data_IF_740273347207
#
_entry.id   IF_740273347207
#
_cell.length_a   1.000
_cell.length_b   1.000
_cell.length_c   1.000
_cell.angle_alpha   90.00
_cell.angle_beta   90.00
_cell.angle_gamma   90.00
#
_symmetry.space_group_name_H-M   'P 1'
#
loop_
_entity.id
_entity.type
_entity.pdbx_description
1 polymer ?
#
# COMPACT_ATOMS: atom_id res chain seq x y z
N UNK A 1 37.87 -1.93 -11.20
CA UNK A 1 37.02 -3.72 -11.21
C UNK A 1 35.90 -3.72 -12.26
N UNK A 2 35.92 -4.84 -12.81
CA UNK A 2 34.85 -5.17 -13.92
C UNK A 2 33.67 -4.90 -13.44
N UNK A 3 32.97 -3.87 -13.88
CA UNK A 3 31.63 -4.08 -13.50
C UNK A 3 30.99 -4.73 -15.12
N UNK A 4 31.13 -6.13 -15.06
CA UNK A 4 29.72 -7.06 -15.68
C UNK A 4 28.64 -6.77 -14.95
N UNK A 5 27.61 -5.61 -15.81
CA UNK A 5 26.20 -5.55 -14.94
C UNK A 5 25.39 -7.34 -14.78
N UNK A 6 26.10 -7.61 -13.79
CA UNK A 6 25.18 -8.73 -13.47
C UNK A 6 23.71 -8.69 -13.58
N UNK A 7 22.66 -8.78 -14.80
CA UNK A 7 21.50 -8.34 -15.14
C UNK A 7 20.66 -8.90 -13.91
N UNK A 8 20.06 -8.61 -13.01
CA UNK A 8 19.54 -9.04 -12.14
C UNK A 8 18.32 -9.45 -11.96
N UNK A 9 17.60 -8.32 -12.88
CA UNK A 9 16.07 -8.47 -13.30
C UNK A 9 15.83 -9.37 -15.03
N UNK A 10 14.52 -9.39 -15.10
CA UNK A 10 13.57 -8.43 -14.73
C UNK A 10 13.01 -9.13 -13.74
N UNK A 11 13.32 -8.25 -12.18
CA UNK A 11 12.60 -8.71 -11.35
C UNK A 11 11.16 -9.04 -10.77
N UNK A 12 10.85 -7.40 -11.46
CA UNK A 12 9.20 -6.99 -10.77
C UNK A 12 8.46 -7.85 -11.81
N UNK A 13 8.32 -8.74 -12.38
CA UNK A 13 7.24 -9.20 -12.88
C UNK A 13 6.49 -10.48 -12.37
N UNK A 14 5.50 -11.28 -12.84
CA UNK A 14 4.61 -12.06 -12.32
C UNK A 14 5.12 -13.49 -12.16
N UNK A 15 6.71 -13.67 -13.27
CA UNK A 15 6.97 -14.89 -12.88
C UNK A 15 7.73 -15.38 -11.98
N UNK A 16 8.28 -13.80 -11.15
CA UNK A 16 8.67 -13.48 -9.74
C UNK A 16 10.32 -13.78 -9.95
N UNK A 17 10.51 -14.26 -8.74
CA UNK A 17 12.49 -14.42 -8.27
C UNK A 17 12.28 -15.75 -7.42
N UNK A 18 13.56 -16.30 -7.61
CA UNK A 18 14.12 -17.46 -7.04
C UNK A 18 14.34 -17.52 -5.98
N UNK A 19 14.72 -18.47 -5.08
CA UNK A 19 15.25 -18.20 -3.94
C UNK A 19 16.67 -18.66 -3.80
N UNK A 20 17.45 -18.64 -4.87
CA UNK A 20 19.05 -18.57 -5.64
C UNK A 20 18.86 -16.84 -5.85
N UNK A 21 17.96 -16.34 -6.14
CA UNK A 21 18.68 -14.58 -6.49
C UNK A 21 18.14 -13.88 -5.65
N UNK A 22 17.52 -14.62 -3.95
CA UNK A 22 17.62 -13.62 -2.99
C UNK A 22 19.17 -13.48 -2.61
N UNK A 23 19.16 -12.42 -1.78
CA UNK A 23 20.38 -11.58 -1.18
C UNK A 23 20.71 -12.90 0.17
N UNK A 24 21.73 -13.43 -0.02
CA UNK A 24 22.04 -14.18 1.43
C UNK A 24 21.83 -13.83 2.74
N UNK A 25 21.25 -14.64 3.61
CA UNK A 25 20.68 -14.44 4.83
C UNK A 25 21.49 -13.26 5.71
N UNK A 26 22.51 -13.66 5.37
CA UNK A 26 24.29 -12.84 6.24
C UNK A 26 24.42 -11.80 5.18
N UNK A 27 23.52 -11.39 3.86
CA UNK A 27 24.08 -10.52 3.15
C UNK A 27 24.23 -9.21 3.78
N UNK A 28 25.51 -7.92 3.56
CA UNK A 28 25.92 -7.37 4.64
C UNK A 28 25.34 -5.93 3.34
N UNK A 29 25.30 -4.45 4.14
CA UNK A 29 25.32 -3.53 3.65
C UNK A 29 24.98 -3.48 2.06
N UNK A 30 26.52 -3.52 1.64
CA UNK A 30 27.26 -3.73 0.36
C UNK A 30 26.36 -4.95 -0.53
N UNK A 31 26.28 -5.64 0.19
CA UNK A 31 25.30 -7.00 -1.19
C UNK A 31 24.12 -6.45 -1.70
N UNK A 32 23.58 -5.94 -0.14
CA UNK A 32 22.05 -5.98 -0.74
C UNK A 32 21.70 -4.41 -1.57
N UNK A 33 22.88 -3.68 -1.78
CA UNK A 33 22.97 -2.34 -2.11
C UNK A 33 22.64 -2.80 -3.66
N UNK A 34 23.23 -3.64 -4.88
CA UNK A 34 22.53 -3.90 -5.79
C UNK A 34 21.17 -4.35 -6.43
N UNK A 35 21.27 -5.49 -5.45
CA UNK A 35 20.02 -6.33 -5.60
C UNK A 35 18.47 -4.96 -5.63
N UNK A 36 18.80 -4.10 -4.52
CA UNK A 36 17.79 -3.58 -4.22
C UNK A 36 17.86 -2.21 -5.37
N UNK A 37 18.87 -1.72 -5.97
CA UNK A 37 18.93 -1.07 -7.28
C UNK A 37 18.21 -1.66 -8.04
N UNK A 38 18.74 -3.03 -8.38
CA UNK A 38 17.51 -3.43 -9.48
C UNK A 38 16.33 -3.46 -9.44
N UNK A 39 15.73 -3.90 -8.23
CA UNK A 39 14.25 -3.21 -7.70
C UNK A 39 13.24 -2.25 -8.15
N UNK A 40 14.42 -1.26 -7.26
CA UNK A 40 13.93 -0.09 -7.88
C UNK A 40 13.88 0.64 -9.36
N UNK A 41 15.06 0.63 -9.92
CA UNK A 41 15.34 0.41 -11.67
C UNK A 41 13.60 0.28 -12.21
N UNK A 42 13.15 -0.81 -11.69
CA UNK A 42 12.07 -1.56 -12.62
C UNK A 42 10.55 -1.03 -11.67
N UNK A 43 10.89 -0.56 -10.43
CA UNK A 43 9.37 -0.46 -10.18
C UNK A 43 9.35 0.79 -9.94
N UNK A 44 10.48 2.06 -9.69
CA UNK A 44 10.15 3.28 -9.65
C UNK A 44 9.64 4.32 -11.72
N UNK A 45 10.05 3.88 -12.38
CA UNK A 45 9.64 3.95 -13.82
C UNK A 45 8.45 3.58 -13.99
N UNK A 46 8.06 2.21 -13.74
CA UNK A 46 6.73 1.40 -13.86
C UNK A 46 5.76 2.33 -13.43
N UNK A 47 5.78 2.41 -11.96
CA UNK A 47 4.34 3.72 -11.75
C UNK A 47 4.73 5.12 -11.57
N UNK A 48 6.13 5.71 -12.20
CA UNK A 48 6.03 6.70 -12.44
C UNK A 48 5.51 7.07 -14.04
N UNK A 49 4.94 6.20 -14.62
CA UNK A 49 4.04 6.39 -16.08
C UNK A 49 2.87 6.53 -15.95
N UNK A 50 2.47 6.23 -14.57
CA UNK A 50 0.70 6.07 -14.14
C UNK A 50 0.72 7.73 -13.87
N UNK A 51 1.52 8.43 -13.35
CA UNK A 51 1.45 9.73 -12.93
C UNK A 51 2.90 10.24 -12.82
N UNK A 52 2.94 10.84 -13.99
CA UNK A 52 4.24 11.93 -14.11
C UNK A 52 4.90 12.48 -13.46
N UNK A 53 6.08 12.40 -12.57
CA UNK A 53 6.53 14.13 -11.81
C UNK A 53 6.49 15.38 -12.78
N UNK A 54 6.80 14.91 -13.54
CA UNK A 54 6.85 16.32 -15.02
C UNK A 54 5.29 16.74 -15.52
N UNK A 55 4.38 15.96 -14.92
CA UNK A 55 3.31 16.28 -15.98
C UNK A 55 3.27 15.92 -17.22
N UNK A 56 3.83 15.20 -17.85
CA UNK A 56 3.73 14.49 -18.87
C UNK A 56 2.44 13.42 -18.99
N UNK A 57 1.70 13.27 -20.07
CA UNK A 57 0.76 12.11 -20.08
C UNK A 57 1.73 11.47 -20.57
N UNK A 58 1.47 9.63 -20.34
CA UNK A 58 1.93 8.76 -21.44
C UNK A 58 0.92 8.03 -21.35
N UNK A 59 -0.41 8.10 -22.01
CA UNK A 59 -1.69 7.62 -21.63
C UNK A 59 -1.07 6.01 -22.65
N UNK A 60 -0.16 5.97 -23.55
CA UNK A 60 -0.13 4.56 -24.28
C UNK A 60 0.42 3.36 -23.51
N UNK A 61 1.37 4.08 -22.31
CA UNK A 61 1.34 3.02 -21.09
C UNK A 61 0.12 1.93 -20.72
N UNK A 62 -0.57 2.97 -19.73
CA UNK A 62 -1.48 3.03 -18.97
C UNK A 62 -3.07 3.30 -19.29
N UNK A 63 -4.24 2.38 -20.02
CA UNK A 63 -5.15 2.36 -20.28
C UNK A 63 -5.59 2.98 -18.76
N UNK A 64 -6.42 4.04 -19.18
CA UNK A 64 -7.91 4.43 -18.09
C UNK A 64 -8.74 3.74 -18.24
N UNK A 65 -9.48 3.80 -17.13
CA UNK A 65 -10.76 2.38 -17.17
C UNK A 65 -11.76 3.22 -16.53
N UNK A 66 -11.64 4.39 -15.93
CA UNK A 66 -13.24 5.11 -15.30
C UNK A 66 -11.69 5.37 -13.86
N UNK A 67 -13.44 6.11 -13.15
CA UNK A 67 -13.38 6.46 -11.76
C UNK A 67 -14.37 5.67 -10.94
N UNK A 68 -13.98 4.88 -9.52
CA UNK A 68 -14.82 4.81 -8.54
C UNK A 68 -14.96 5.80 -7.38
N UNK A 69 -16.27 5.57 -6.78
CA UNK A 69 -16.32 6.61 -5.37
C UNK A 69 -16.60 5.14 -4.39
N UNK A 70 -16.22 5.45 -3.12
CA UNK A 70 -16.41 4.58 -2.36
C UNK A 70 -16.86 5.31 -0.98
N UNK A 71 -17.98 4.99 -0.02
CA UNK A 71 -18.36 5.49 0.91
C UNK A 71 -17.32 6.07 2.46
N UNK A 72 -16.60 5.36 2.62
CA UNK A 72 -15.07 5.31 3.11
C UNK A 72 -13.97 5.94 2.83
N UNK A 73 -14.05 6.61 1.83
CA UNK A 73 -13.57 7.48 1.02
C UNK A 73 -13.87 8.94 0.68
N UNK A 74 -13.01 10.10 1.18
CA UNK A 74 -13.80 11.13 0.55
C UNK A 74 -12.91 11.31 -0.75
N UNK A 75 -12.00 10.61 -1.09
CA UNK A 75 -11.22 10.90 -2.83
C UNK A 75 -11.93 9.79 -3.70
N UNK A 76 -12.21 10.10 -4.64
CA UNK A 76 -12.07 9.34 -5.75
C UNK A 76 -10.98 8.03 -6.07
N UNK A 77 -11.17 6.82 -6.54
CA UNK A 77 -10.03 6.33 -6.92
C UNK A 77 -10.37 6.21 -8.41
N UNK A 78 -9.46 6.68 -9.30
CA UNK A 78 -9.20 6.28 -10.64
C UNK A 78 -8.44 5.21 -11.15
N UNK A 79 -8.96 4.21 -11.96
CA UNK A 79 -8.92 2.60 -12.46
C UNK A 79 -7.80 3.05 -13.61
N UNK A 80 -6.71 2.16 -13.82
CA UNK A 80 -5.67 2.52 -14.94
C UNK A 80 -5.75 0.44 -15.03
N UNK A 81 -5.36 0.50 -16.47
CA UNK A 81 -4.63 -1.15 -16.45
C UNK A 81 -3.90 -0.93 -17.96
N UNK A 82 -2.72 -1.78 -17.62
CA UNK A 82 -1.32 -2.18 -18.66
C UNK A 82 -1.64 -3.70 -18.86
N UNK A 83 -1.51 -3.78 -20.47
CA UNK A 83 -1.04 -4.92 -20.63
C UNK A 83 0.29 -5.50 -21.47
N UNK A 84 1.14 -6.20 -21.18
CA UNK A 84 2.30 -6.66 -21.22
C UNK A 84 1.72 -8.13 -22.27
N UNK A 85 2.17 -7.70 -23.42
CA UNK A 85 2.13 -9.13 -23.96
C UNK A 85 3.10 -10.33 -23.47
N UNK A 86 2.70 -11.68 -24.05
CA UNK A 86 3.36 -12.23 -23.89
C UNK A 86 4.59 -12.20 -24.92
N UNK A 87 4.28 -12.17 -25.97
CA UNK A 87 5.79 -11.32 -26.74
C UNK A 87 6.46 -10.68 -26.22
N UNK A 88 5.78 -9.41 -25.36
CA UNK A 88 6.85 -8.75 -25.13
C UNK A 88 7.72 -9.20 -23.92
N UNK A 89 6.68 -10.14 -22.99
CA UNK A 89 7.51 -10.75 -22.10
C UNK A 89 8.87 -11.81 -22.10
N UNK A 90 8.24 -12.67 -23.65
CA UNK A 90 9.26 -13.57 -24.13
C UNK A 90 10.52 -12.84 -24.68
N UNK A 91 10.11 -11.85 -25.53
CA UNK A 91 11.62 -11.17 -25.35
C UNK A 91 12.94 -10.55 -24.44
N UNK A 92 11.91 -10.54 -23.41
CA UNK A 92 12.56 -9.81 -21.98
C UNK A 92 12.95 -11.29 -21.46
N UNK A 93 12.33 -11.97 -21.13
CA UNK A 93 13.10 -13.39 -20.56
C UNK A 93 13.97 -13.85 -21.32
N UNK A 94 14.38 -13.91 -22.74
CA UNK A 94 15.14 -14.39 -23.73
C UNK A 94 16.58 -13.40 -23.53
N UNK A 95 16.23 -12.32 -23.33
CA UNK A 95 17.41 -11.01 -22.89
C UNK A 95 17.93 -11.05 -21.71
N UNK A 96 17.20 -11.95 -20.53
CA UNK A 96 17.55 -11.71 -19.53
C UNK A 96 18.11 -13.17 -19.11
N UNK A 97 17.75 -14.63 -20.09
CA UNK A 97 18.11 -15.57 -20.09
C UNK A 97 17.88 -16.22 -18.77
N UNK A 98 16.73 -16.43 -18.70
CA UNK A 98 15.67 -16.32 -18.08
C UNK A 98 15.15 -17.80 -17.89
N UNK A 99 15.18 -18.99 -17.16
CA UNK A 99 15.00 -20.71 -17.95
C UNK A 99 13.35 -21.02 -17.97
N UNK A 100 13.74 -20.80 -19.42
CA UNK A 100 12.15 -21.32 -20.51
C UNK A 100 11.57 -22.94 -19.90
N UNK A 101 11.01 -22.48 -18.71
CA UNK A 101 10.56 -23.45 -18.43
C UNK A 101 8.75 -23.50 -17.67
N UNK A 102 8.40 -22.36 -18.02
CA UNK A 102 6.99 -22.24 -18.18
C UNK A 102 6.69 -21.49 -19.90
N UNK A 103 5.45 -21.65 -19.87
CA UNK A 103 4.87 -20.83 -21.10
C UNK A 103 4.25 -19.21 -20.47
N UNK A 104 5.11 -18.12 -20.79
CA UNK A 104 5.29 -16.69 -20.51
C UNK A 104 3.75 -16.88 -21.47
N UNK A 105 2.81 -16.26 -20.43
CA UNK A 105 1.44 -15.39 -20.58
C UNK A 105 1.39 -13.92 -20.30
N UNK A 106 0.07 -14.15 -21.63
CA UNK A 106 0.25 -12.48 -21.22
C UNK A 106 0.12 -11.72 -19.65
N UNK A 107 0.43 -10.90 -19.32
CA UNK A 107 0.63 -10.10 -17.94
C UNK A 107 -0.23 -8.84 -18.19
N UNK A 108 -1.25 -9.06 -17.57
CA UNK A 108 -2.58 -7.96 -16.77
C UNK A 108 -2.47 -7.46 -15.67
N UNK A 109 -2.03 -5.90 -15.49
CA UNK A 109 -1.69 -5.08 -14.70
C UNK A 109 -2.95 -4.29 -14.49
N UNK A 110 -3.74 -4.41 -13.07
CA UNK A 110 -4.58 -3.20 -12.59
C UNK A 110 -3.46 -2.26 -11.92
N UNK A 111 -4.41 -1.34 -11.86
CA UNK A 111 -3.64 0.10 -11.44
C UNK A 111 -4.51 0.92 -10.83
N UNK A 112 -4.41 1.55 -9.59
CA UNK A 112 -5.64 2.53 -8.78
C UNK A 112 -4.54 3.66 -8.48
N UNK A 113 -4.89 5.25 -8.76
CA UNK A 113 -4.43 6.17 -7.91
C UNK A 113 -5.84 6.95 -7.59
N UNK A 114 -5.14 7.24 -6.13
CA UNK A 114 -6.50 8.46 -4.83
C UNK A 114 -5.41 9.67 -4.55
N UNK A 115 -6.33 10.72 -4.46
CA UNK A 115 -5.61 11.61 -3.95
C UNK A 115 -6.18 12.02 -2.34
N UNK A 116 -5.94 11.90 -1.69
CA UNK A 116 -6.20 12.27 -0.43
C UNK A 116 -5.49 13.52 0.37
N UNK A 117 -6.54 14.47 1.86
CA UNK A 117 -6.43 15.08 2.29
C UNK A 117 -4.71 14.88 3.51
N UNK A 118 -4.24 15.69 3.45
CA UNK A 118 -3.12 14.95 4.54
C UNK A 118 -3.66 15.44 5.87
N UNK A 119 -4.43 14.51 6.61
CA UNK A 119 -5.19 14.62 8.09
C UNK A 119 -5.71 13.79 8.53
N UNK A 120 -5.76 13.39 9.86
CA UNK A 120 -6.40 12.39 10.79
C UNK A 120 -8.32 12.34 10.16
N UNK A 121 -8.82 11.41 9.56
CA UNK A 121 -9.94 11.76 9.86
C UNK A 121 -10.91 10.39 8.99
N UNK A 122 -12.22 10.47 9.27
CA UNK A 122 -12.99 9.60 8.13
C UNK A 122 -13.08 9.86 6.75
N UNK A 123 -12.21 8.68 5.84
CA UNK A 123 -12.57 8.75 4.65
C UNK A 123 -10.85 9.57 4.14
N UNK A 124 -10.00 9.81 5.11
CA UNK A 124 -8.89 9.95 4.74
C UNK A 124 -8.14 10.08 5.76
N UNK A 125 -6.61 9.88 5.66
CA UNK A 125 -6.07 9.59 6.76
C UNK A 125 -4.14 10.34 6.38
N UNK A 126 -3.60 10.68 7.77
CA UNK A 126 -2.25 11.20 7.73
C UNK A 126 -1.67 10.65 6.93
N UNK A 127 -0.36 11.23 6.54
CA UNK A 127 0.90 11.01 6.11
C UNK A 127 1.57 10.14 7.21
N UNK A 128 1.82 10.09 8.24
CA UNK A 128 2.28 9.19 9.07
C UNK A 128 1.76 7.80 9.12
N UNK A 129 0.37 7.90 8.84
CA UNK A 129 -0.63 6.82 8.80
C UNK A 129 -0.08 6.07 7.82
N UNK A 130 -0.07 6.76 6.67
CA UNK A 130 0.46 6.10 5.47
C UNK A 130 1.51 5.69 5.43
N UNK A 131 2.85 6.33 5.98
CA UNK A 131 3.80 5.43 6.57
C UNK A 131 3.91 4.46 7.02
N UNK A 132 3.08 4.34 8.58
CA UNK A 132 3.18 3.47 9.62
C UNK A 132 2.58 2.11 8.70
N UNK A 133 1.52 2.45 8.19
CA UNK A 133 0.62 0.98 7.84
C UNK A 133 1.32 0.57 5.98
N UNK A 134 1.80 1.29 5.43
CA UNK A 134 1.62 0.90 4.19
C UNK A 134 3.28 0.75 3.69
N UNK A 135 3.79 1.04 4.51
CA UNK A 135 5.71 1.14 4.75
C UNK A 135 5.88 -0.06 5.69
N UNK A 136 6.10 0.45 6.46
CA UNK A 136 6.64 0.42 7.94
C UNK A 136 6.07 -1.36 8.46
N UNK A 137 4.42 -1.42 8.13
CA UNK A 137 4.13 -2.58 9.13
C UNK A 137 2.97 -3.36 8.13
N UNK A 138 3.37 -3.11 6.70
CA UNK A 138 2.93 -3.57 5.48
C UNK A 138 1.71 -4.59 5.62
N UNK A 139 2.52 -5.94 5.96
CA UNK A 139 1.98 -6.36 5.95
C UNK A 139 1.01 -7.22 6.86
N UNK A 140 1.22 -6.25 8.11
CA UNK A 140 0.56 -6.35 9.43
C UNK A 140 -0.78 -5.61 9.49
N UNK A 141 -0.38 -4.58 9.04
CA UNK A 141 -1.95 -3.57 8.52
C UNK A 141 -2.44 -4.58 7.32
N UNK A 142 -2.12 -4.53 6.37
CA UNK A 142 -2.82 -5.59 5.94
C UNK A 142 -4.00 -6.62 6.00
N UNK A 143 -3.12 -7.12 6.81
CA UNK A 143 -4.16 -8.30 7.59
C UNK A 143 -5.24 -7.89 8.31
N UNK A 144 -5.03 -6.82 8.99
CA UNK A 144 -5.62 -5.60 9.52
C UNK A 144 -7.17 -5.35 8.84
N UNK A 145 -7.12 -5.05 7.57
CA UNK A 145 -7.93 -3.96 6.93
C UNK A 145 -8.70 -5.09 6.12
N UNK A 146 -8.01 -6.21 5.70
CA UNK A 146 -8.09 -7.02 4.37
C UNK A 146 -8.89 -8.34 4.90
N UNK A 147 -10.54 -8.47 5.20
CA UNK A 147 -11.35 -9.32 5.30
C UNK A 147 -10.55 -10.56 5.43
N UNK A 148 -10.10 -11.08 4.19
CA UNK A 148 -10.02 -11.99 3.45
C UNK A 148 -8.50 -12.61 3.70
N UNK A 149 -7.47 -12.09 4.07
CA UNK A 149 -6.38 -12.78 4.83
C UNK A 149 -6.27 -13.38 6.13
N UNK A 150 -5.96 -14.44 6.63
CA UNK A 150 -6.41 -15.40 7.17
C UNK A 150 -4.93 -15.09 7.82
N UNK A 151 -3.96 -15.79 7.50
CA UNK A 151 -2.85 -15.99 8.63
C UNK A 151 -1.53 -14.81 7.70
N UNK A 152 -0.63 -14.63 8.30
CA UNK A 152 0.36 -14.04 7.39
C UNK A 152 2.01 -14.59 8.04
N UNK A 153 2.96 -14.84 7.69
CA UNK A 153 3.97 -15.13 8.08
C UNK A 153 5.37 -14.72 7.45
N UNK A 154 6.75 -14.03 8.21
CA UNK A 154 7.74 -13.32 7.90
C UNK A 154 8.60 -14.69 8.13
N UNK A 155 9.41 -15.59 6.45
CA UNK A 155 9.93 -16.26 5.97
C UNK A 155 11.65 -15.93 6.05
N UNK A 156 11.62 -15.03 5.93
CA UNK A 156 13.04 -14.09 5.96
C UNK A 156 12.77 -12.90 6.04
N UNK A 157 14.41 -12.03 6.50
CA UNK A 157 14.56 -10.25 7.03
C UNK A 157 15.83 -10.53 6.89
N UNK A 158 15.39 -9.23 6.33
CA UNK A 158 17.39 -8.86 5.94
C UNK A 158 18.08 -7.35 6.67
N UNK A 159 18.74 -7.22 7.96
CA UNK A 159 18.96 -5.75 8.06
C UNK A 159 19.60 -4.72 6.71
N UNK A 160 18.63 -3.84 6.86
CA UNK A 160 19.08 -2.87 5.54
C UNK A 160 19.38 -1.52 6.28
N UNK A 161 19.56 -1.48 8.14
CA UNK A 161 20.09 -0.34 8.86
C UNK A 161 21.47 0.04 7.71
N UNK A 162 21.14 1.47 7.15
CA UNK A 162 22.58 2.46 6.60
C UNK A 162 22.15 1.79 5.16
N UNK A 163 21.48 0.94 4.61
CA UNK A 163 21.41 1.07 3.07
C UNK A 163 20.88 2.15 2.37
N UNK A 164 21.86 2.88 1.29
CA UNK A 164 21.43 3.95 0.55
C UNK A 164 21.98 3.92 -1.12
N UNK A 165 20.91 4.00 -1.81
CA UNK A 165 20.90 3.70 -3.17
C UNK A 165 20.19 4.94 -3.60
N UNK A 166 20.83 5.32 -4.75
CA UNK A 166 20.34 6.06 -6.13
C UNK A 166 19.69 6.10 -7.13
N UNK A 167 18.38 6.02 -7.19
CA UNK A 167 17.43 5.69 -8.32
C UNK A 167 16.80 6.78 -8.93
N UNK A 168 16.64 6.83 -10.43
CA UNK A 168 15.45 8.20 -10.59
C UNK A 168 15.95 9.27 -10.19
N UNK A 169 17.15 9.78 -10.11
CA UNK A 169 17.45 11.03 -9.41
C UNK A 169 17.21 11.45 -7.91
N UNK A 170 16.57 10.20 -7.16
CA UNK A 170 16.23 9.93 -5.67
C UNK A 170 17.42 9.38 -4.98
N UNK A 171 18.08 9.55 -3.92
CA UNK A 171 18.45 8.83 -2.65
C UNK A 171 17.34 7.80 -2.01
N UNK A 172 17.20 6.82 -2.34
CA UNK A 172 16.39 6.07 -1.38
C UNK A 172 17.24 5.46 -0.40
N UNK A 173 16.22 5.08 1.00
CA UNK A 173 16.99 4.82 2.20
C UNK A 173 15.92 4.03 2.98
N UNK A 174 16.14 3.98 4.55
CA UNK A 174 15.17 3.67 5.02
C UNK A 174 14.79 1.89 4.80
N UNK A 175 15.17 1.06 3.87
CA UNK A 175 14.89 -0.26 3.75
C UNK A 175 13.94 -0.80 4.69
N UNK A 176 12.92 -1.54 4.13
CA UNK A 176 12.07 -3.04 5.17
C UNK A 176 12.47 -3.93 4.14
N UNK A 177 12.81 -5.07 3.90
CA UNK A 177 13.43 -5.96 3.43
C UNK A 177 12.71 -7.74 3.91
N UNK A 178 12.12 -8.37 3.39
CA UNK A 178 11.77 -9.65 3.72
C UNK A 178 10.73 -10.46 2.92
N UNK A 179 10.80 -11.71 3.36
CA UNK A 179 9.71 -12.49 2.42
C UNK A 179 8.69 -13.15 3.74
N UNK A 180 7.70 -12.62 2.97
CA UNK A 180 6.17 -13.23 3.73
C UNK A 180 5.56 -14.18 2.73
N UNK A 181 5.12 -14.91 3.74
CA UNK A 181 3.98 -15.87 3.15
C UNK A 181 2.65 -15.47 3.21
N UNK A 182 1.30 -15.02 2.91
CA UNK A 182 0.36 -14.45 3.13
C UNK A 182 -0.91 -15.16 2.87
N UNK A 183 -1.58 -15.88 3.35
CA UNK A 183 -2.93 -17.00 3.08
C UNK A 183 -4.00 -16.23 3.23
N UNK A 184 -4.33 -16.62 1.93
CA UNK A 184 -5.93 -15.52 1.43
C UNK A 184 -7.25 -16.46 1.45
N UNK A 185 -8.10 -16.37 2.03
CA UNK A 185 -9.59 -17.70 1.55
C UNK A 185 -10.21 -16.93 0.59
N UNK A 186 -10.45 -17.85 -0.10
CA UNK A 186 -10.85 -17.09 -1.73
C UNK A 186 -12.17 -18.13 -1.58
N UNK A 187 -13.26 -17.46 -0.83
CA UNK A 187 -14.91 -17.64 -1.14
C UNK A 187 -15.16 -19.21 -0.46
N UNK A 188 -16.32 -19.88 -0.46
CA UNK A 188 -16.22 -21.35 0.18
C UNK A 188 -16.21 -22.37 -0.57
N UNK A 189 -16.09 -22.45 -1.84
CA UNK A 189 -15.83 -23.24 -2.99
C UNK A 189 -14.24 -23.21 -3.40
N UNK A 190 -13.65 -21.92 -3.47
CA UNK A 190 -12.45 -22.69 -3.56
C UNK A 190 -11.22 -22.55 -2.54
N UNK A 191 -10.22 -23.47 -3.09
CA UNK A 191 -9.30 -23.59 -1.90
C UNK A 191 -8.40 -22.45 -1.33
N UNK A 192 -7.96 -22.23 -0.30
CA UNK A 192 -7.13 -21.34 0.48
C UNK A 192 -5.95 -20.77 -0.87
N UNK A 193 -5.56 -19.44 -0.96
CA UNK A 193 -4.44 -18.98 -1.83
C UNK A 193 -3.27 -18.66 -0.36
N UNK A 194 -1.61 -18.47 -0.88
CA UNK A 194 -0.72 -18.41 -0.43
C UNK A 194 0.00 -17.84 -0.94
N UNK A 195 -0.01 -16.71 -1.23
CA UNK A 195 1.45 -15.62 -1.89
C UNK A 195 2.27 -15.76 -0.94
N UNK A 196 3.94 -16.20 -1.66
CA UNK A 196 4.92 -15.88 -1.14
C UNK A 196 5.72 -14.68 -2.30
N UNK A 197 5.56 -13.89 -0.72
CA UNK A 197 6.24 -12.20 -1.69
C UNK A 197 7.41 -11.87 -0.85
N UNK A 198 8.42 -11.25 -2.02
CA UNK A 198 10.22 -10.39 -1.43
C UNK A 198 8.78 -9.42 -0.93
N UNK A 199 8.81 -8.62 -0.28
CA UNK A 199 8.45 -7.01 0.10
C UNK A 199 9.49 -6.71 0.01
N UNK A 200 9.96 -5.64 -0.53
CA UNK A 200 11.04 -4.12 -0.68
C UNK A 200 10.09 -2.95 -0.29
N UNK A 201 10.14 -2.13 1.01
CA UNK A 201 10.15 -1.25 1.09
C UNK A 201 10.87 0.11 1.47
N UNK A 202 11.02 1.25 0.46
CA UNK A 202 12.04 2.32 0.87
C UNK A 202 11.45 3.77 0.58
N UNK A 203 11.89 4.64 1.41
CA UNK A 203 11.48 6.22 1.56
C UNK A 203 12.71 6.81 1.03
N UNK A 204 12.03 7.86 -0.15
CA UNK A 204 13.20 8.92 -0.49
C UNK A 204 13.40 10.14 0.50
N UNK A 205 15.11 9.95 0.79
CA UNK A 205 15.70 10.75 1.18
C UNK A 205 15.16 12.18 0.82
N UNK A 206 15.07 13.26 2.03
CA UNK A 206 14.73 14.70 2.06
C UNK A 206 13.19 15.03 0.92
N UNK A 207 12.58 13.69 0.72
CA UNK A 207 10.88 14.25 0.20
C UNK A 207 10.07 13.79 0.69
N UNK A 208 8.93 14.07 0.90
CA UNK A 208 7.77 12.85 1.88
C UNK A 208 6.94 12.33 0.59
N UNK A 209 8.21 10.59 -0.06
CA UNK A 209 7.68 9.50 -1.32
C UNK A 209 8.70 8.37 -0.30
N UNK A 210 7.69 7.50 -0.40
CA UNK A 210 8.23 6.41 -0.04
C UNK A 210 7.79 5.33 -1.31
N UNK A 211 8.61 4.07 -1.83
CA UNK A 211 7.79 2.66 -2.62
C UNK A 211 7.45 1.43 -1.68
N UNK A 212 6.65 0.88 -2.07
CA UNK A 212 6.53 -0.71 -1.55
C UNK A 212 6.26 -1.71 -2.78
N UNK A 213 7.27 -2.68 -3.13
CA UNK A 213 7.26 -3.44 -4.01
C UNK A 213 7.17 -4.64 -3.65
N UNK A 214 6.09 -5.53 -3.89
CA UNK A 214 6.28 -7.27 -3.89
C UNK A 214 6.01 -7.74 -4.95
N UNK A 215 7.40 -8.63 -5.04
CA UNK A 215 7.41 -9.73 -6.09
C UNK A 215 7.54 -10.90 -5.62
N UNK A 216 6.62 -12.05 -6.20
CA UNK A 216 6.75 -13.20 -6.17
C UNK A 216 7.59 -14.20 -5.98
N UNK A 217 7.86 -15.22 -4.63
CA UNK A 217 9.35 -15.87 -4.52
C UNK A 217 8.42 -17.42 -5.16
N UNK A 218 8.99 -17.50 -6.64
CA UNK A 218 8.36 -18.97 -7.43
C UNK A 218 8.62 -20.33 -6.54
N UNK A 219 9.49 -20.49 -6.24
CA UNK A 219 10.24 -21.56 -5.61
C UNK A 219 10.23 -21.84 -4.06
N UNK A 220 9.37 -21.08 -3.56
CA UNK A 220 9.49 -21.21 -1.85
C UNK A 220 9.04 -21.97 -1.43
N UNK A 221 7.79 -22.90 -1.63
CA UNK A 221 7.38 -24.36 -1.69
C UNK A 221 8.51 -25.15 -1.85
N UNK A 222 9.80 -25.49 -2.59
CA UNK A 222 10.32 -26.22 -2.55
C UNK A 222 11.44 -25.88 -1.58
N UNK A 223 11.95 -24.90 -1.05
CA UNK A 223 12.69 -23.93 -0.21
C UNK A 223 12.61 -24.30 1.00
N UNK A 224 13.62 -24.41 1.95
CA UNK A 224 13.31 -24.90 3.59
C UNK A 224 12.58 -23.55 4.28
N UNK A 225 12.44 -22.30 3.46
CA UNK A 225 12.15 -21.05 4.13
C UNK A 225 10.60 -21.35 3.89
N UNK A 226 10.18 -22.16 3.24
CA UNK A 226 8.32 -22.34 3.20
C UNK A 226 7.51 -22.95 4.25
N UNK A 227 6.66 -22.42 4.75
CA UNK A 227 5.45 -22.96 5.67
C UNK A 227 4.11 -23.53 5.45
N UNK A 228 3.80 -21.69 5.48
CA UNK A 228 1.94 -22.03 4.95
C UNK A 228 1.80 -21.94 3.51
N UNK A 229 2.92 -22.07 1.88
CA UNK A 229 3.27 -22.32 1.04
C UNK A 229 2.99 -24.18 0.82
N UNK A 230 3.60 -24.94 2.17
CA UNK A 230 3.18 -26.50 2.07
C UNK A 230 2.29 -26.86 3.14
N UNK A 231 1.22 -26.40 2.95
CA UNK A 231 -0.34 -26.49 3.95
C UNK A 231 -1.02 -27.24 2.73
N UNK A 232 -1.42 -28.68 3.53
CA UNK A 232 -2.61 -29.27 2.72
C UNK A 232 -3.29 -28.72 1.88
N UNK A 233 -3.82 -28.56 1.18
CA UNK A 233 -5.36 -28.10 0.34
C UNK A 233 -4.83 -26.50 -0.19
N UNK A 234 -3.60 -25.98 -0.16
CA UNK A 234 -3.60 -24.86 -0.39
C UNK A 234 -3.48 -24.63 -2.16
N UNK A 235 -3.08 -23.74 -2.86
CA UNK A 235 -2.45 -22.95 -4.12
C UNK A 235 -1.75 -22.13 -3.93
N UNK A 236 -0.47 -22.53 -4.22
CA UNK A 236 0.69 -21.02 -4.01
C UNK A 236 0.29 -20.00 -5.32
N UNK A 237 -0.23 -19.02 -5.07
CA UNK A 237 -0.45 -17.79 -6.21
C UNK A 237 0.60 -17.15 -6.64
N UNK A 238 0.27 -16.13 -7.61
CA UNK A 238 1.65 -15.35 -7.92
C UNK A 238 1.08 -13.98 -7.52
N UNK A 239 1.53 -13.22 -6.76
CA UNK A 239 1.06 -11.84 -6.81
C UNK A 239 2.47 -10.76 -7.05
N UNK A 240 2.72 -9.59 -7.91
CA UNK A 240 3.64 -8.94 -7.80
C UNK A 240 2.73 -7.16 -7.62
N UNK A 241 3.22 -6.57 -7.04
CA UNK A 241 2.90 -5.06 -7.44
C UNK A 241 4.12 -4.26 -6.91
N UNK A 242 3.55 -2.53 -7.41
CA UNK A 242 4.42 -1.35 -7.56
C UNK A 242 3.35 -0.45 -6.38
N UNK A 243 3.43 -0.15 -5.37
CA UNK A 243 2.98 1.54 -4.38
C UNK A 243 3.89 2.10 -4.69
N UNK A 244 3.41 3.30 -5.00
CA UNK A 244 4.01 4.69 -4.28
C UNK A 244 3.04 5.58 -3.51
N UNK A 245 3.77 5.91 -2.15
CA UNK A 245 2.81 7.03 -2.01
C UNK A 245 3.47 8.06 -1.75
N UNK A 246 3.32 9.37 -2.05
CA UNK A 246 4.26 10.73 -2.22
C UNK A 246 2.97 11.96 -1.77
N UNK A 247 3.71 12.88 -0.97
CA UNK A 247 3.12 14.04 -0.76
C UNK A 247 3.33 15.08 -2.16
N UNK A 248 2.35 15.66 -2.62
CA UNK A 248 2.18 16.18 -3.48
C UNK A 248 2.54 17.80 -3.42
N UNK A 249 2.38 19.05 -4.57
CA UNK A 249 3.25 20.13 -3.87
C UNK A 249 1.87 20.89 -3.18
N UNK A 250 0.34 20.34 -3.57
CA UNK A 250 -0.39 20.66 -2.75
C UNK A 250 -0.76 20.67 -1.63
N UNK A 251 0.04 19.71 -0.86
CA UNK A 251 0.12 19.40 0.58
C UNK A 251 -0.51 17.96 0.70
N UNK A 252 -1.38 17.47 -0.49
CA UNK A 252 -2.39 16.28 -0.41
C UNK A 252 -1.32 14.99 -0.72
N UNK A 253 -2.12 13.72 -0.14
CA UNK A 253 -1.10 12.59 -0.42
C UNK A 253 -2.40 11.90 -1.87
N UNK A 254 -0.59 11.78 -2.88
CA UNK A 254 -1.00 10.79 -3.72
C UNK A 254 -0.68 9.31 -3.23
N UNK A 255 -1.87 8.68 -3.31
CA UNK A 255 -1.35 7.21 -3.43
C UNK A 255 -1.79 6.06 -4.98
N UNK A 256 -0.77 5.80 -5.08
CA UNK A 256 -0.70 4.62 -6.59
C UNK A 256 -0.79 3.51 -6.13
N UNK A 257 -1.14 2.19 -6.75
CA UNK A 257 -0.83 0.74 -6.62
C UNK A 257 -1.50 0.19 -8.07
N UNK A 258 -0.17 -0.31 -8.75
CA UNK A 258 -0.33 -1.11 -9.42
C UNK A 258 -0.06 -2.85 -9.25
N UNK A 259 -0.72 -3.50 -9.81
CA UNK A 259 -0.53 -5.04 -9.56
C UNK A 259 -1.07 -5.99 -10.85
N UNK A 260 -0.02 -7.27 -10.93
CA UNK A 260 -0.34 -7.95 -11.40
C UNK A 260 -0.84 -9.32 -10.93
N UNK A 261 -1.64 -9.95 -10.70
CA UNK A 261 -1.82 -11.27 -10.12
C UNK A 261 -1.99 -12.30 -11.30
N UNK A 262 -1.89 -13.66 -11.08
CA UNK A 262 -2.57 -15.33 -10.91
C UNK A 262 -2.53 -15.69 -9.76
N UNK A 263 -3.90 -16.53 -9.14
CA UNK A 263 -4.16 -17.16 -8.33
C UNK A 263 -4.24 -18.26 -8.60
N UNK A 264 -3.73 -18.87 -9.86
CA UNK A 264 -3.33 -20.01 -10.54
C UNK A 264 -4.72 -20.63 -9.88
N UNK A 265 -5.19 -22.10 -11.19
CA UNK A 265 -6.05 -22.90 -10.73
C UNK A 265 -6.79 -22.78 -12.10
N UNK A 266 -7.92 -22.52 -12.21
CA UNK A 266 -8.81 -22.92 -13.57
C UNK A 266 -9.56 -22.04 -13.27
N UNK A 267 -9.25 -20.36 -13.51
CA UNK A 267 -9.80 -19.24 -13.66
C UNK A 267 -8.96 -18.46 -14.97
N UNK A 268 -10.38 -18.68 -15.99
CA UNK A 268 -9.62 -17.69 -16.95
C UNK A 268 -8.89 -15.99 -16.48
N UNK A 269 -7.74 -16.22 -17.16
CA UNK A 269 -6.93 -15.08 -16.68
C UNK A 269 -7.78 -13.10 -17.08
N UNK A 270 -8.60 -13.49 -17.59
CA UNK A 270 -9.29 -12.00 -17.81
C UNK A 270 -10.19 -11.70 -16.58
N UNK A 271 -10.79 -12.56 -16.20
CA UNK A 271 -11.53 -12.90 -14.79
C UNK A 271 -10.98 -12.47 -14.00
N UNK A 272 -9.92 -12.99 -13.82
CA UNK A 272 -9.05 -12.58 -12.22
C UNK A 272 -8.59 -10.96 -12.79
N UNK A 273 -8.15 -10.48 -13.62
CA UNK A 273 -7.95 -9.25 -14.20
C UNK A 273 -8.71 -8.49 -13.51
N UNK A 274 -9.87 -8.57 -14.45
CA UNK A 274 -11.14 -7.73 -13.89
C UNK A 274 -11.72 -7.62 -12.46
N UNK A 275 -11.52 -8.98 -11.97
CA UNK A 275 -11.79 -8.90 -10.33
C UNK A 275 -10.31 -8.21 -9.63
N UNK A 276 -9.32 -8.39 -9.68
CA UNK A 276 -8.22 -7.28 -9.44
C UNK A 276 -8.49 -5.94 -9.39
N UNK A 277 -9.04 -5.21 -10.82
CA UNK A 277 -9.10 -4.01 -10.92
C UNK A 277 -10.38 -3.64 -9.87
N UNK A 278 -11.30 -4.50 -9.24
CA UNK A 278 -12.45 -4.58 -8.68
C UNK A 278 -11.92 -4.05 -7.02
N UNK A 279 -10.84 -5.27 -6.86
CA UNK A 279 -10.59 -5.35 -5.64
C UNK A 279 -9.42 -4.78 -4.94
N UNK A 280 -8.31 -4.03 -5.85
CA UNK A 280 -7.29 -2.46 -5.59
C UNK A 280 -8.11 -1.92 -5.02
N UNK A 281 -9.39 -1.44 -5.61
CA UNK A 281 -9.68 0.08 -5.74
C UNK A 281 -11.04 -0.23 -4.38
N UNK A 282 -11.18 -1.12 -4.22
CA UNK A 282 -11.71 -1.25 -2.51
C UNK A 282 -10.80 -1.36 -1.56
N UNK A 283 -9.64 -1.59 -1.32
CA UNK A 283 -9.06 -1.80 -0.28
C UNK A 283 -8.40 -0.14 -0.18
N UNK A 284 -8.50 1.31 -0.95
CA UNK A 284 -8.64 2.22 -0.60
C UNK A 284 -9.56 1.97 0.30
N UNK A 285 -10.71 2.13 -0.09
CA UNK A 285 -11.77 2.06 1.26
C UNK A 285 -12.06 1.51 2.17
N UNK A 286 -11.58 -0.02 2.04
CA UNK A 286 -10.88 -0.41 3.48
C UNK A 286 -10.22 0.03 4.37
N UNK A 287 -9.02 0.26 3.96
CA UNK A 287 -7.47 1.30 4.95
C UNK A 287 -8.28 2.39 5.32
N UNK A 288 -8.81 3.03 4.70
CA UNK A 288 -9.68 4.54 5.37
C UNK A 288 -10.84 4.04 6.28
N UNK A 289 -11.45 3.76 6.30
CA UNK A 289 -12.37 2.82 6.99
C UNK A 289 -11.97 2.14 8.17
N UNK A 290 -11.30 1.22 8.02
CA UNK A 290 -9.97 0.58 9.51
C UNK A 290 -9.16 1.29 10.25
N UNK A 291 -8.62 2.39 9.32
CA UNK A 291 -7.78 3.62 10.34
C UNK A 291 -8.67 4.50 10.81
N UNK A 292 -9.74 4.78 10.51
CA UNK A 292 -11.06 5.87 11.21
C UNK A 292 -11.50 5.07 12.49
N UNK A 293 -11.78 3.53 12.39
CA UNK A 293 -12.02 2.92 13.22
C UNK A 293 -11.11 2.44 14.71
N UNK A 294 -9.86 2.40 14.44
CA UNK A 294 -8.51 2.32 15.18
C UNK A 294 -8.34 3.17 15.74
N UNK A 295 -8.70 4.70 15.35
CA UNK A 295 -8.49 6.03 16.00
C UNK A 295 -9.71 6.19 16.98
N UNK A 296 -10.69 5.62 16.34
CA UNK A 296 -12.20 5.84 17.65
C UNK A 296 -11.59 4.47 18.72
N UNK A 297 -11.41 3.45 18.19
CA UNK A 297 -10.98 2.17 18.96
C UNK A 297 -9.76 2.40 19.94
N UNK A 298 -9.09 3.81 19.89
CA UNK A 298 -7.74 4.27 21.02
C UNK A 298 -6.91 3.11 20.51
N UNK A 299 -6.74 2.13 19.72
CA UNK A 299 -5.78 0.94 19.51
C UNK A 299 -4.08 1.47 19.37
N UNK A 300 -3.17 1.02 19.82
CA UNK A 300 -2.03 1.31 19.68
C UNK A 300 -1.41 1.88 18.09
N UNK A 301 -1.88 2.07 17.19
CA UNK A 301 -2.15 2.69 15.67
C UNK A 301 -2.96 4.33 16.30
N UNK A 302 -4.02 3.59 16.77
CA UNK A 302 -4.79 4.70 17.40
C UNK A 302 -3.90 6.09 18.14
N UNK A 303 -3.47 5.54 19.38
CA UNK A 303 -2.71 6.37 20.15
C UNK A 303 -1.38 6.62 19.44
N UNK A 304 -0.87 6.14 18.92
CA UNK A 304 0.37 6.57 18.06
C UNK A 304 -0.02 7.92 16.90
N UNK A 305 -1.21 7.84 16.85
CA UNK A 305 -1.84 8.96 15.51
C UNK A 305 -2.37 9.53 16.15
N UNK A 306 -2.56 9.73 17.63
CA UNK A 306 -3.50 11.08 18.45
C UNK A 306 -2.63 12.22 19.00
N UNK A 307 -1.17 11.03 19.19
CA UNK A 307 -0.01 12.14 19.97
C UNK A 307 0.80 12.71 18.58
N UNK A 308 0.91 12.50 17.38
CA UNK A 308 1.65 13.11 16.74
C UNK A 308 0.92 14.34 15.93
N UNK A 309 -0.50 14.08 15.43
CA UNK A 309 -1.12 15.05 15.23
C UNK A 309 -1.77 16.37 15.59
N UNK A 310 -1.04 16.43 16.82
CA UNK A 310 -1.10 17.57 17.92
C UNK A 310 0.22 18.52 17.31
N UNK A 311 0.90 17.80 17.06
CA UNK A 311 2.69 18.73 17.38
C UNK A 311 3.20 19.28 16.13
N UNK A 312 2.51 19.34 15.53
CA UNK A 312 3.05 19.64 13.50
C UNK A 312 3.70 21.25 14.16
N UNK A 313 4.62 21.34 14.46
CA UNK A 313 5.61 22.74 13.97
C UNK A 313 6.61 23.47 15.03
N UNK A 314 7.78 22.62 14.79
CA UNK A 314 8.71 23.14 16.07
C UNK A 314 10.32 22.36 15.76
N UNK A 315 11.09 23.32 14.83
CA UNK A 315 12.52 22.80 14.46
C UNK A 315 13.17 22.80 15.82
N UNK A 316 13.76 21.50 15.79
CA UNK A 316 14.97 21.30 16.87
C UNK A 316 16.42 21.49 16.65
N UNK A 317 16.47 22.62 17.09
CA UNK A 317 18.07 23.06 17.21
C UNK A 317 18.69 21.91 18.95
N UNK A 318 19.75 21.78 18.40
CA UNK A 318 20.12 21.10 19.50
C UNK A 318 20.74 21.97 20.70
N UNK A 319 20.69 21.86 22.53
CA UNK A 319 21.37 22.72 22.98
C UNK A 319 20.88 22.22 25.10
N UNK A 320 21.96 21.54 25.30
CA UNK A 320 22.33 21.65 26.57
C UNK A 320 21.63 21.11 27.97
N UNK A 321 22.06 20.15 29.10
CA UNK A 321 22.03 20.07 30.21
C UNK A 321 21.00 21.16 31.09
N UNK A 322 20.36 20.45 32.07
CA UNK A 322 20.85 20.23 33.53
C UNK A 322 19.68 19.35 34.22
N UNK A 323 20.27 18.14 34.62
CA UNK A 323 20.59 17.40 36.05
C UNK A 323 19.60 18.12 37.63
N UNK A 324 19.29 16.99 37.71
CA UNK A 324 18.63 16.92 39.02
C UNK A 324 17.51 17.07 38.89
N UNK A 325 16.10 16.58 40.07
CA UNK A 325 16.99 15.38 41.10
C UNK A 325 14.76 14.84 41.22
N UNK A 326 14.62 14.46 41.21
CA UNK A 326 14.48 12.95 42.64
C UNK A 326 14.01 13.68 43.82
N UNK A 327 12.60 13.60 44.27
CA UNK A 327 11.96 12.92 45.51
C UNK A 327 10.57 12.63 44.88
N UNK A 328 9.97 11.40 45.07
CA UNK A 328 9.38 10.90 46.60
C UNK A 328 8.18 11.12 47.12
N UNK A 329 7.04 10.83 46.65
CA UNK A 329 6.00 9.97 47.65
C UNK A 329 5.59 11.03 48.93
N UNK A 330 4.60 10.91 49.16
CA UNK A 330 3.38 11.07 50.33
C UNK A 330 2.10 11.35 50.05
N UNK A 331 1.10 10.95 49.86
CA UNK A 331 0.01 10.20 50.62
C UNK A 331 -1.20 11.10 51.42
N UNK A 332 -2.73 10.86 50.71
CA UNK A 332 -3.82 10.89 51.51
C UNK A 332 -4.40 12.08 52.20
N UNK A 333 -5.51 11.69 52.00
CA UNK A 333 -6.03 13.39 52.82
C UNK A 333 -7.45 13.88 51.88
N UNK A 334 -8.62 12.69 52.90
CA UNK A 334 -9.78 12.91 52.42
C UNK A 334 -10.94 14.01 52.77
N UNK A 335 -11.83 14.20 52.06
CA UNK A 335 -13.31 14.35 52.76
C UNK A 335 -13.84 15.97 52.06
N UNK A 336 -15.04 16.13 51.21
CA UNK A 336 -16.06 16.80 51.63
C UNK A 336 -16.42 18.20 51.42
N UNK A 337 -17.11 19.20 51.23
CA UNK A 337 -18.60 18.85 50.95
C UNK A 337 -18.88 20.02 49.92
N UNK A 338 -20.30 19.95 49.81
CA UNK A 338 -21.44 20.85 49.80
C UNK A 338 -21.40 21.70 48.65
N UNK A 339 -23.18 21.42 47.80
CA UNK A 339 -24.09 22.06 47.38
C UNK A 339 -24.06 23.21 46.76
N UNK A 340 -24.59 23.19 45.33
CA UNK A 340 -25.28 24.45 44.32
C UNK A 340 -26.29 23.76 43.64
N UNK A 341 -27.50 24.13 44.33
CA UNK A 341 -28.56 23.64 43.69
C UNK A 341 -29.15 25.03 42.82
N UNK A 342 -29.53 24.73 41.66
CA UNK A 342 -30.55 25.55 41.09
C UNK A 342 -31.06 24.95 39.68
N UNK A 343 -31.99 24.74 40.10
CA UNK A 343 -33.48 24.59 39.03
C UNK A 343 -33.72 25.85 38.53
N UNK A 344 -34.51 25.50 37.16
CA UNK A 344 -35.73 25.96 36.54
C UNK A 344 -35.73 26.38 35.22
N UNK A 345 -36.05 25.10 34.72
CA UNK A 345 -37.60 25.32 33.83
C UNK A 345 -38.19 26.48 32.71
N UNK A 346 -38.54 26.21 31.63
CA UNK A 346 -38.83 26.97 30.98
C UNK A 346 -38.87 27.18 29.61
N UNK A 347 -39.72 25.78 28.56
CA UNK A 347 -40.19 25.66 27.51
C UNK A 347 -41.29 26.83 26.75
N UNK A 348 -41.90 26.69 25.55
CA UNK A 348 -41.44 26.40 24.35
C UNK A 348 -42.34 27.64 23.08
N UNK A 349 -42.50 27.61 22.31
CA UNK A 349 -42.87 27.71 20.98
C UNK A 349 -43.05 28.71 20.27
N UNK A 350 -43.45 28.81 18.90
CA UNK A 350 -43.83 27.52 17.59
C UNK A 350 -43.84 28.64 16.30
N UNK A 351 -44.43 27.72 15.33
CA UNK A 351 -44.79 27.82 14.30
C UNK A 351 -44.56 28.90 12.88
N UNK A 352 -44.15 27.86 11.98
CA UNK A 352 -45.05 28.59 10.70
C UNK A 352 -44.38 27.64 9.78
N UNK A 353 -45.99 27.03 8.73
CA UNK A 353 -45.85 26.07 7.57
C UNK A 353 -46.11 27.19 6.31
N UNK A 354 -45.60 26.49 5.60
CA UNK A 354 -46.20 26.09 3.78
C UNK A 354 -46.52 27.42 2.96
N UNK A 355 -46.77 27.12 1.64
CA UNK A 355 -46.98 25.92 1.01
C UNK A 355 -46.26 25.71 -0.75
N UNK A 356 -46.17 24.43 -1.18
CA UNK A 356 -46.23 24.19 -2.60
C UNK A 356 -46.97 24.55 -3.51
N UNK A 357 -46.53 24.97 -4.79
CA UNK A 357 -47.55 24.26 -5.54
C UNK A 357 -46.44 24.37 -7.29
N UNK A 358 -46.62 23.63 -8.43
CA UNK A 358 -46.77 23.65 -9.85
C UNK A 358 -45.39 23.46 -10.64
N UNK A 359 -45.67 22.70 -11.22
CA UNK A 359 -45.03 22.23 -12.85
C UNK A 359 -46.02 22.67 -13.91
N UNK A 360 -46.33 21.77 -14.57
CA UNK A 360 -45.48 21.44 -15.84
C UNK A 360 -44.95 22.00 -17.12
N UNK A 361 -44.73 20.84 -17.85
CA UNK A 361 -44.86 21.17 -19.42
C UNK A 361 -43.34 21.51 -20.58
N UNK A 362 -42.81 20.78 -21.45
CA UNK A 362 -42.85 21.33 -22.82
C UNK A 362 -41.52 21.41 -23.09
N UNK A 363 -40.90 21.00 -24.56
CA UNK A 363 -41.46 19.97 -25.47
C UNK A 363 -39.79 19.63 -26.66
N UNK A 364 -39.48 18.38 -26.84
CA UNK A 364 -39.16 18.17 -28.13
C UNK A 364 -37.59 19.02 -29.04
N UNK A 365 -36.75 18.75 -29.11
CA UNK A 365 -35.93 18.85 -30.31
C UNK A 365 -35.00 17.61 -31.18
N UNK A 366 -34.87 17.60 -32.38
CA UNK A 366 -34.79 16.50 -33.13
C UNK A 366 -33.70 16.09 -33.77
N UNK A 367 -32.93 14.94 -33.88
CA UNK A 367 -32.42 14.77 -35.11
C UNK A 367 -30.83 15.70 -35.73
N UNK A 368 -29.92 15.19 -36.56
CA UNK A 368 -28.95 14.90 -37.29
C UNK A 368 -27.27 15.44 -36.64
N UNK A 369 -26.84 14.46 -36.94
CA UNK A 369 -25.15 14.42 -37.94
C UNK A 369 -24.82 13.43 -37.26
#
# INVERSE_FOLDING_TARGET
>A
MNTEDENMGPLVRLWGIRTEQLPASSATKADLAPFLIAVLQEAVPFVDAVAPKDGTARPNEWKAKGTKAFPESTASVEQYERIISAVELEKEAARNQLPNNNSISTETWACRRSVHKDRPGKGTAAWEEFVKCLKDDHVEAEKAFTPNVMESREALKWDCKGVVVEEAGLLWEDFKVGVSEIKHKLGVLLKNRVFPELIVSAKARGVDEFVVVSIPVSDLADSDHGQLVKDKGVVVGAYVSVERVRRLPTGAIEWIMATASDAKGMLPAWIQAKAVLGVVSKDVALFLGWIAEEREQGTSVGKWTAVKGAGGGGEVRPGSNNRKASSVALEDGESSTVQGRFQRQGVPSRNGKGPALGGPNGTNGQVHA
#
